data_IF_831155155056
#
_entry.id   IF_831155155056
#
_cell.length_a   1.000
_cell.length_b   1.000
_cell.length_c   1.000
_cell.angle_alpha   90.00
_cell.angle_beta   90.00
_cell.angle_gamma   90.00
#
_symmetry.space_group_name_H-M   'P 1'
#
loop_
_entity.id
_entity.type
_entity.pdbx_description
1 polymer ?
#
# COMPACT_ATOMS: atom_id res chain seq x y z
N UNK A 1 44.02 -24.91 -28.45
CA UNK A 1 43.24 -25.25 -27.75
C UNK A 1 43.01 -24.43 -26.63
N UNK A 2 41.67 -23.63 -26.34
CA UNK A 2 40.55 -24.07 -26.08
C UNK A 2 40.62 -24.66 -24.45
N UNK A 3 39.97 -23.68 -23.39
CA UNK A 3 38.73 -23.29 -23.53
C UNK A 3 38.34 -22.70 -22.38
N UNK A 4 37.30 -21.77 -22.79
CA UNK A 4 36.60 -21.23 -22.07
C UNK A 4 35.43 -21.68 -20.70
N UNK A 5 35.17 -21.22 -19.52
CA UNK A 5 34.22 -21.54 -18.74
C UNK A 5 34.34 -20.44 -18.07
N UNK A 6 32.96 -19.65 -18.34
CA UNK A 6 32.25 -19.21 -17.65
C UNK A 6 31.54 -19.37 -16.49
N UNK A 7 31.65 -18.90 -15.14
CA UNK A 7 29.98 -18.77 -14.26
C UNK A 7 30.14 -17.84 -13.01
N UNK A 8 28.72 -16.95 -13.14
CA UNK A 8 29.22 -16.02 -12.57
C UNK A 8 28.56 -16.01 -11.02
N UNK A 9 29.49 -15.43 -10.26
CA UNK A 9 29.19 -15.49 -8.84
C UNK A 9 27.99 -15.10 -8.12
N UNK A 10 26.96 -16.33 -8.14
CA UNK A 10 25.76 -16.28 -7.73
C UNK A 10 25.64 -15.43 -6.34
N UNK A 11 25.15 -14.41 -6.26
CA UNK A 11 25.21 -13.63 -4.75
C UNK A 11 24.14 -14.40 -3.55
N UNK A 12 25.01 -14.48 -2.43
CA UNK A 12 24.08 -14.79 -1.43
C UNK A 12 24.86 -16.52 -0.87
N UNK A 13 25.60 -16.73 -0.99
CA UNK A 13 26.07 -18.09 -0.19
C UNK A 13 27.49 -17.56 1.03
N UNK A 14 26.92 -17.53 2.11
CA UNK A 14 28.41 -17.59 3.22
C UNK A 14 28.46 -18.84 3.91
N UNK A 15 29.48 -19.61 4.21
CA UNK A 15 29.76 -20.76 5.33
C UNK A 15 29.95 -20.26 6.57
N UNK A 16 29.23 -20.89 7.65
CA UNK A 16 29.38 -20.52 8.94
C UNK A 16 30.62 -21.22 9.48
N UNK A 17 31.29 -20.76 10.75
CA UNK A 17 32.60 -21.11 11.26
C UNK A 17 32.62 -23.07 10.97
N UNK A 18 31.55 -24.05 11.08
CA UNK A 18 31.56 -25.47 10.90
C UNK A 18 31.55 -25.82 9.26
N UNK A 19 31.64 -25.06 8.21
CA UNK A 19 31.91 -25.36 6.95
C UNK A 19 30.54 -25.75 6.74
N UNK A 20 29.46 -25.60 6.82
CA UNK A 20 27.79 -25.77 6.69
C UNK A 20 27.74 -24.46 5.72
N UNK A 21 27.13 -24.79 4.36
CA UNK A 21 26.14 -23.71 3.08
C UNK A 21 25.32 -23.48 4.80
N UNK A 22 25.25 -22.38 4.83
CA UNK A 22 23.79 -21.44 5.24
C UNK A 22 23.20 -21.17 3.99
N UNK A 23 21.85 -21.36 3.88
CA UNK A 23 20.87 -20.71 3.09
C UNK A 23 20.18 -19.70 3.56
N UNK A 24 20.68 -18.17 3.19
CA UNK A 24 19.55 -17.26 3.50
C UNK A 24 18.13 -17.52 3.21
N UNK A 25 17.32 -17.83 3.88
CA UNK A 25 16.31 -18.24 3.38
C UNK A 25 15.77 -16.37 3.05
N UNK A 26 14.92 -16.88 1.64
CA UNK A 26 15.19 -15.91 0.60
C UNK A 26 14.37 -14.43 1.06
N UNK A 27 15.34 -13.12 0.51
CA UNK A 27 15.02 -11.92 0.90
C UNK A 27 13.55 -12.04 -0.23
N UNK A 28 12.47 -11.40 0.50
CA UNK A 28 11.11 -11.08 -0.37
C UNK A 28 11.63 -9.87 -0.78
N UNK A 29 11.33 -10.44 -2.80
CA UNK A 29 11.42 -9.85 -4.00
C UNK A 29 10.57 -8.83 -3.78
N UNK A 30 10.68 -7.35 -4.12
CA UNK A 30 9.66 -6.32 -5.00
C UNK A 30 8.96 -6.87 -5.75
N UNK A 31 7.61 -6.01 -5.48
CA UNK A 31 6.87 -6.63 -6.63
C UNK A 31 7.13 -5.92 -8.43
N UNK A 32 6.95 -6.69 -9.15
CA UNK A 32 7.05 -6.04 -10.65
C UNK A 32 6.53 -5.28 -10.79
N UNK A 33 7.64 -4.18 -11.18
CA UNK A 33 6.73 -2.59 -11.47
C UNK A 33 6.20 -2.68 -13.00
N UNK A 34 4.46 -2.62 -13.06
CA UNK A 34 3.82 -2.92 -14.21
C UNK A 34 4.11 -1.99 -15.21
N UNK A 35 4.19 -0.63 -14.86
CA UNK A 35 4.31 0.54 -15.80
C UNK A 35 4.94 1.48 -15.18
N UNK A 36 6.32 1.67 -16.11
CA UNK A 36 7.20 2.77 -15.36
C UNK A 36 7.11 4.40 -15.23
N UNK A 37 7.19 5.20 -14.45
CA UNK A 37 7.32 6.41 -14.35
C UNK A 37 7.21 7.47 -15.86
N UNK A 38 8.32 7.06 -16.39
CA UNK A 38 8.22 7.64 -17.99
C UNK A 38 7.49 7.63 -18.57
N UNK A 39 6.27 6.49 -18.42
CA UNK A 39 5.37 5.74 -19.29
C UNK A 39 3.96 6.66 -18.41
N UNK A 40 4.01 7.06 -17.31
CA UNK A 40 2.85 7.72 -16.58
C UNK A 40 3.23 9.45 -16.62
N UNK A 41 4.28 9.83 -16.63
CA UNK A 41 4.83 10.88 -17.22
C UNK A 41 4.16 11.29 -18.40
N UNK A 42 4.18 10.63 -19.27
CA UNK A 42 3.50 10.89 -20.75
C UNK A 42 1.99 10.86 -20.84
N UNK A 43 1.56 10.53 -19.51
CA UNK A 43 -0.34 10.56 -19.10
C UNK A 43 0.04 11.60 -18.18
N UNK A 44 0.91 13.06 -17.78
CA UNK A 44 0.68 13.69 -16.84
C UNK A 44 0.64 13.60 -15.67
N UNK A 45 0.97 12.10 -15.30
CA UNK A 45 1.32 11.67 -13.96
C UNK A 45 2.81 11.55 -13.17
N UNK A 46 2.90 12.08 -12.09
CA UNK A 46 4.48 11.64 -11.33
C UNK A 46 4.01 11.41 -9.92
N UNK A 47 4.78 10.40 -9.71
CA UNK A 47 4.73 9.66 -8.29
C UNK A 47 6.00 10.97 -7.40
N UNK A 48 5.25 11.11 -6.02
CA UNK A 48 6.33 11.42 -4.97
C UNK A 48 6.33 10.74 -3.99
N UNK A 49 7.67 10.41 -3.43
CA UNK A 49 7.83 10.25 -2.56
C UNK A 49 7.91 11.05 -0.95
N UNK A 50 7.33 10.37 0.47
CA UNK A 50 7.26 11.91 1.75
C UNK A 50 6.16 12.35 1.76
N UNK A 51 6.36 13.13 2.63
CA UNK A 51 5.15 13.63 3.02
C UNK A 51 5.05 15.66 2.78
N UNK A 52 6.69 15.74 3.04
CA UNK A 52 6.91 17.26 3.18
C UNK A 52 5.79 18.16 2.08
N UNK A 53 5.79 17.78 1.06
CA UNK A 53 4.86 19.13 0.29
C UNK A 53 3.05 18.51 -0.01
N UNK A 54 2.78 17.49 0.86
CA UNK A 54 1.53 17.00 1.12
C UNK A 54 0.57 18.41 1.95
N UNK A 55 -0.40 18.92 0.84
CA UNK A 55 -1.41 19.87 1.54
C UNK A 55 -2.51 18.72 2.37
N UNK A 56 -2.80 18.85 3.92
CA UNK A 56 -3.77 18.60 4.49
C UNK A 56 -5.48 18.60 4.01
N UNK A 57 -5.39 19.69 3.49
CA UNK A 57 -6.79 19.76 2.94
C UNK A 57 -7.19 18.80 1.95
N UNK A 58 -6.01 18.95 1.31
CA UNK A 58 -6.46 18.57 -0.35
C UNK A 58 -6.34 16.34 -0.06
N UNK A 59 -5.48 16.15 0.93
CA UNK A 59 -5.72 14.58 1.17
C UNK A 59 -7.00 14.63 1.73
N UNK A 60 -7.36 15.42 2.81
CA UNK A 60 -8.65 15.01 3.12
C UNK A 60 -10.06 15.41 1.95
N UNK A 61 -9.74 15.94 1.30
CA UNK A 61 -10.37 15.84 0.32
C UNK A 61 -10.80 14.86 -0.80
N UNK A 62 -9.44 14.41 -0.98
CA UNK A 62 -9.39 12.80 -1.76
C UNK A 62 -10.07 11.79 -0.66
N UNK A 63 -9.47 11.64 0.83
CA UNK A 63 -9.92 10.71 1.45
C UNK A 63 -11.79 11.02 1.61
N UNK A 64 -12.59 12.15 1.23
CA UNK A 64 -13.62 12.45 1.16
C UNK A 64 -14.03 11.18 0.13
N UNK A 65 -13.93 11.99 -0.99
CA UNK A 65 -14.11 11.29 -2.63
C UNK A 65 -13.97 9.91 -2.56
N UNK A 66 -13.15 9.12 -1.51
CA UNK A 66 -13.17 7.98 -1.79
C UNK A 66 -13.68 7.19 -0.95
N UNK A 67 -14.76 7.74 -0.02
CA UNK A 67 -15.35 7.42 0.97
C UNK A 67 -15.08 6.82 2.37
N UNK A 68 -13.56 7.53 2.54
CA UNK A 68 -12.94 7.33 3.87
C UNK A 68 -13.16 8.81 4.32
N UNK A 69 -13.13 8.91 5.94
CA UNK A 69 -13.63 10.07 6.60
C UNK A 69 -12.80 10.78 6.96
N UNK A 70 -13.06 12.21 7.03
CA UNK A 70 -12.07 13.51 6.68
C UNK A 70 -11.63 12.98 8.08
N UNK A 71 -10.54 13.67 8.29
CA UNK A 71 -9.26 13.23 9.66
C UNK A 71 -9.52 14.97 9.90
N UNK A 72 -9.02 15.14 11.61
CA UNK A 72 -8.38 16.09 11.92
C UNK A 72 -6.89 16.76 11.84
N UNK A 73 -6.66 17.40 11.01
CA UNK A 73 -5.43 17.96 10.42
C UNK A 73 -4.30 17.37 11.08
N UNK A 74 -4.34 18.11 12.64
CA UNK A 74 -3.19 17.93 13.79
C UNK A 74 -2.59 16.64 13.66
N UNK A 75 -4.01 15.62 14.09
CA UNK A 75 -3.69 14.51 13.96
C UNK A 75 -3.59 13.68 12.85
N UNK A 76 -3.63 13.88 11.62
CA UNK A 76 -3.02 13.56 10.26
C UNK A 76 -1.71 14.12 9.74
N UNK A 77 -1.55 15.25 10.26
CA UNK A 77 -0.15 15.68 10.40
C UNK A 77 0.79 14.72 11.01
N UNK A 78 0.46 14.36 12.08
CA UNK A 78 1.46 13.51 13.77
C UNK A 78 1.14 12.27 12.98
N UNK A 79 0.08 11.72 12.34
CA UNK A 79 0.50 10.08 11.45
C UNK A 79 1.61 10.23 10.38
N UNK A 80 1.58 10.98 9.39
CA UNK A 80 2.30 11.44 8.56
C UNK A 80 4.08 11.41 9.02
N UNK A 81 4.56 11.98 10.35
CA UNK A 81 5.29 12.47 10.52
C UNK A 81 5.92 10.91 11.10
N UNK A 82 4.77 10.01 11.54
CA UNK A 82 5.34 8.76 12.39
C UNK A 82 5.00 7.70 11.19
N UNK A 83 4.92 8.18 9.59
CA UNK A 83 4.75 6.53 8.92
C UNK A 83 5.83 6.65 7.92
N UNK A 84 6.52 5.32 7.68
CA UNK A 84 7.71 5.14 7.52
C UNK A 84 7.91 5.45 6.35
N UNK A 85 6.81 5.20 5.40
CA UNK A 85 7.03 5.39 3.56
C UNK A 85 5.66 6.11 3.21
N UNK A 86 5.61 7.04 2.65
CA UNK A 86 4.29 7.68 2.09
C UNK A 86 4.91 7.78 0.16
N UNK A 87 3.82 7.28 -0.51
CA UNK A 87 4.29 7.29 -2.09
C UNK A 87 2.67 8.45 -2.22
N UNK A 88 2.72 9.19 -3.15
CA UNK A 88 1.45 10.26 -3.44
C UNK A 88 1.37 10.76 -5.34
N UNK A 89 0.61 10.83 -5.45
CA UNK A 89 0.42 10.93 -7.22
C UNK A 89 -0.10 12.46 -7.44
N UNK A 90 0.47 13.24 -8.44
CA UNK A 90 0.23 14.56 -8.47
C UNK A 90 0.20 14.50 -9.88
N UNK A 91 -1.11 15.34 -10.46
CA UNK A 91 -0.93 15.95 -11.97
C UNK A 91 -0.12 17.08 -12.20
N UNK A 92 0.68 16.82 -13.57
CA UNK A 92 1.95 17.62 -13.95
C UNK A 92 1.29 18.17 -14.79
N UNK A 93 0.26 18.45 -15.33
CA UNK A 93 -0.15 19.43 -16.27
C UNK A 93 -1.81 19.73 -16.24
N UNK A 94 -1.99 21.18 -16.16
CA UNK A 94 -3.48 21.02 -16.25
C UNK A 94 -4.70 20.48 -17.48
N UNK A 95 -5.30 20.39 -17.32
CA UNK A 95 -6.26 19.80 -18.22
C UNK A 95 -7.76 19.71 -17.99
N UNK A 96 -9.01 19.21 -18.62
CA UNK A 96 -10.43 19.30 -18.08
C UNK A 96 -10.52 18.38 -17.11
N UNK A 97 -9.88 17.48 -16.72
CA UNK A 97 -9.86 17.03 -15.47
C UNK A 97 -9.31 17.38 -14.50
N UNK A 98 -7.76 17.68 -14.40
CA UNK A 98 -6.82 18.11 -13.21
C UNK A 98 -6.59 19.64 -13.38
N UNK A 99 -6.20 19.68 -12.42
CA UNK A 99 -5.36 20.65 -12.37
C UNK A 99 -3.68 20.36 -12.10
N UNK A 100 -2.57 21.22 -12.47
CA UNK A 100 -1.12 21.14 -12.27
C UNK A 100 -1.28 21.29 -10.85
N UNK A 101 0.01 20.17 -10.42
CA UNK A 101 -0.27 19.85 -8.85
C UNK A 101 -1.30 19.18 -8.30
N UNK A 102 -2.46 19.03 -8.90
CA UNK A 102 -3.49 18.23 -8.02
C UNK A 102 -3.31 16.74 -7.39
N UNK A 103 -3.57 16.64 -6.70
CA UNK A 103 -3.79 14.97 -6.00
C UNK A 103 -4.02 14.00 -6.70
N UNK A 104 -3.51 13.26 -7.22
CA UNK A 104 -4.42 11.79 -8.03
C UNK A 104 -4.96 11.15 -7.17
N UNK A 105 -3.69 10.42 -6.24
CA UNK A 105 -3.93 9.17 -5.35
C UNK A 105 -2.62 9.54 -4.50
N UNK A 106 -2.54 8.63 -3.17
CA UNK A 106 -1.89 8.33 -2.06
C UNK A 106 -1.89 7.42 -1.23
N UNK A 107 -0.88 6.89 -0.62
CA UNK A 107 -0.12 5.11 0.10
C UNK A 107 0.55 5.89 1.34
N UNK A 108 0.05 4.84 2.00
CA UNK A 108 1.45 5.15 3.07
C UNK A 108 1.82 3.78 3.82
N UNK A 109 2.43 3.80 4.39
CA UNK A 109 2.78 2.90 5.30
C UNK A 109 3.59 2.74 6.23
N UNK A 110 3.41 2.42 8.00
CA UNK A 110 4.00 2.26 8.80
C UNK A 110 5.20 1.50 9.22
N UNK A 111 5.93 1.06 9.92
CA UNK A 111 6.92 0.39 9.89
C UNK A 111 7.59 -0.26 10.88
N UNK A 112 8.23 -0.87 11.60
CA UNK A 112 9.25 -1.29 12.78
C UNK A 112 10.98 -1.04 12.52
N UNK A 113 11.05 -0.89 11.00
CA UNK A 113 12.50 -0.26 10.12
C UNK A 113 13.09 -1.97 9.80
N UNK A 114 12.38 -2.92 10.33
CA UNK A 114 13.09 -4.14 10.37
C UNK A 114 12.45 -5.42 10.15
N UNK A 115 11.38 -5.56 10.36
CA UNK A 115 10.84 -6.47 10.56
C UNK A 115 9.35 -6.33 9.77
N UNK A 116 8.53 -5.78 9.51
CA UNK A 116 7.29 -5.09 9.27
C UNK A 116 6.57 -4.23 9.18
N UNK A 117 5.76 -4.17 7.73
CA UNK A 117 5.28 -2.69 7.32
C UNK A 117 3.88 -3.58 7.62
N UNK A 118 2.81 -2.29 7.73
CA UNK A 118 1.41 -2.20 7.13
C UNK A 118 1.47 -1.48 6.21
N UNK A 119 0.45 -1.85 5.07
CA UNK A 119 0.11 -0.28 4.07
C UNK A 119 -0.90 0.19 4.81
N UNK A 120 -1.42 1.41 4.75
CA UNK A 120 -2.47 2.11 5.01
C UNK A 120 -2.75 2.64 4.05
N UNK A 121 -4.20 3.27 4.15
CA UNK A 121 -4.67 4.67 3.12
C UNK A 121 -4.17 4.34 1.79
N UNK A 122 -4.73 3.68 1.33
CA UNK A 122 -4.61 3.45 -0.31
C UNK A 122 -6.11 4.37 -1.04
N UNK A 123 -5.73 5.21 -1.52
CA UNK A 123 -6.71 6.30 -1.90
C UNK A 123 -6.20 6.58 -3.39
N UNK A 124 -7.02 6.46 -4.20
CA UNK A 124 -6.87 6.66 -5.75
C UNK A 124 -8.38 7.46 -6.38
N UNK A 125 -8.19 8.91 -6.33
CA UNK A 125 -9.30 9.62 -6.95
C UNK A 125 -9.92 9.25 -7.81
N UNK A 126 -11.59 8.94 -7.85
CA UNK A 126 -12.38 8.11 -8.39
C UNK A 126 -12.45 8.58 -10.09
N UNK A 127 -11.77 10.14 -10.65
CA UNK A 127 -11.60 9.79 -11.83
C UNK A 127 -10.50 10.02 -12.29
N UNK A 128 -9.80 9.12 -12.21
CA UNK A 128 -8.68 8.30 -12.15
C UNK A 128 -8.36 7.28 -11.37
N UNK A 129 -9.24 5.89 -11.15
CA UNK A 129 -9.41 4.75 -11.14
C UNK A 129 -9.15 4.04 -12.18
N UNK A 130 -9.30 2.82 -12.32
CA UNK A 130 -8.78 1.84 -13.60
C UNK A 130 -8.09 2.37 -14.74
N UNK A 131 -7.13 3.74 -14.17
CA UNK A 131 -6.14 3.54 -15.53
C UNK A 131 -4.60 3.35 -14.63
N UNK A 132 -4.84 2.75 -13.70
CA UNK A 132 -3.51 1.24 -13.06
C UNK A 132 -2.62 2.11 -11.79
N UNK A 133 -3.41 3.70 -11.66
CA UNK A 133 -2.61 4.48 -10.34
C UNK A 133 -3.08 3.38 -9.33
N UNK A 134 -3.99 2.80 -8.48
CA UNK A 134 -3.58 2.35 -7.53
C UNK A 134 -2.71 1.19 -7.45
N UNK A 135 -2.49 0.16 -8.41
CA UNK A 135 -1.54 -0.73 -8.78
C UNK A 135 0.00 -0.15 -8.27
N UNK A 136 0.25 0.91 -9.71
CA UNK A 136 1.09 1.32 -9.53
C UNK A 136 1.90 2.37 -8.23
N UNK A 137 1.03 2.67 -7.10
CA UNK A 137 1.48 3.29 -6.35
C UNK A 137 1.85 2.28 -4.98
N UNK A 138 0.80 0.87 -5.04
CA UNK A 138 1.46 -0.40 -4.35
C UNK A 138 2.34 -0.41 -4.81
N UNK A 139 3.04 -0.89 -5.83
CA UNK A 139 4.44 -1.68 -6.25
C UNK A 139 5.18 -0.91 -5.90
N UNK A 140 5.64 0.49 -5.95
CA UNK A 140 6.35 2.06 -5.84
C UNK A 140 6.25 1.62 -4.30
N UNK A 141 5.28 1.60 -3.48
CA UNK A 141 5.47 1.63 -1.84
C UNK A 141 6.08 0.33 -0.86
N UNK A 142 5.70 -0.88 -1.88
CA UNK A 142 6.06 -2.21 -1.45
C UNK A 142 7.31 -2.19 -1.99
N UNK A 143 7.94 -1.78 -3.44
CA UNK A 143 9.30 -2.12 -3.61
C UNK A 143 9.99 -1.28 -2.94
N UNK A 144 9.61 0.20 -2.58
CA UNK A 144 10.33 0.76 -1.38
C UNK A 144 10.61 0.29 -0.41
N UNK A 145 9.68 -0.60 0.39
CA UNK A 145 9.72 -1.18 2.15
C UNK A 145 10.39 -2.36 1.70
N UNK A 146 10.05 -3.21 0.99
CA UNK A 146 11.39 -4.15 0.19
C UNK A 146 12.66 -3.61 0.20
N UNK A 147 13.14 -2.70 -0.07
CA UNK A 147 13.94 -2.21 -0.42
C UNK A 147 14.75 -1.56 0.97
N UNK A 148 13.97 -1.32 1.77
CA UNK A 148 14.59 -1.00 2.95
C UNK A 148 14.43 -2.14 4.25
N UNK A 149 14.68 -3.43 3.44
CA UNK A 149 14.83 -4.72 4.18
C UNK A 149 13.57 -5.15 4.91
N UNK A 150 12.59 -4.52 4.66
CA UNK A 150 11.42 -5.26 5.51
C UNK A 150 11.04 -6.56 4.71
N UNK A 151 10.46 -7.80 5.54
CA UNK A 151 10.31 -8.35 4.96
C UNK A 151 8.98 -9.23 4.86
N UNK A 152 7.94 -8.43 5.69
CA UNK A 152 7.02 -8.69 6.01
C UNK A 152 5.87 -7.48 5.40
N UNK A 153 5.23 -7.18 4.53
CA UNK A 153 4.03 -6.29 4.61
C UNK A 153 2.88 -7.06 4.24
N UNK A 154 1.59 -6.27 5.00
CA UNK A 154 0.79 -6.28 5.66
C UNK A 154 -0.46 -4.98 5.06
N UNK A 155 -1.98 -5.77 4.82
CA UNK A 155 -2.92 -4.54 4.13
C UNK A 155 -3.98 -5.06 5.39
N UNK A 156 -4.90 -4.13 4.80
CA UNK A 156 -6.66 -4.27 4.99
C UNK A 156 -7.22 -3.73 3.90
N UNK A 157 -7.49 -4.78 3.18
CA UNK A 157 -8.33 -4.51 2.02
C UNK A 157 -10.29 -4.87 1.91
N UNK A 158 -10.52 -3.88 1.54
CA UNK A 158 -12.20 -4.01 1.47
C UNK A 158 -12.45 -5.03 0.91
N UNK A 159 -13.51 -5.66 0.61
CA UNK A 159 -13.81 -7.14 0.16
C UNK A 159 -13.89 -6.51 -1.94
N UNK A 160 -13.48 -5.79 -2.18
CA UNK A 160 -14.21 -5.68 -3.23
C UNK A 160 -12.50 -4.73 -4.33
N UNK A 161 -11.65 -4.87 -3.18
CA UNK A 161 -10.18 -4.58 -3.47
C UNK A 161 -9.54 -5.96 -3.32
N UNK A 162 -9.96 -6.89 -3.10
CA UNK A 162 -8.89 -7.82 -2.49
C UNK A 162 -8.45 -8.77 -3.56
N UNK A 163 -8.88 -8.77 -5.18
CA UNK A 163 -8.33 -9.01 -6.12
C UNK A 163 -7.48 -8.26 -7.04
N UNK A 164 -7.17 -6.96 -6.34
CA UNK A 164 -6.01 -5.71 -6.96
C UNK A 164 -5.05 -6.48 -6.65
N UNK A 165 -4.96 -6.79 -4.63
CA UNK A 165 -3.70 -6.92 -3.91
C UNK A 165 -3.49 -8.21 -4.57
N UNK A 166 -4.28 -9.77 -4.20
CA UNK A 166 -3.65 -10.60 -5.14
C UNK A 166 -2.94 -10.84 -6.42
N UNK A 167 -3.65 -10.02 -7.33
CA UNK A 167 -2.46 -9.48 -8.46
C UNK A 167 -1.14 -9.16 -8.08
N UNK A 168 -0.83 -8.83 -6.97
CA UNK A 168 -0.13 -7.87 -6.55
C UNK A 168 0.86 -8.97 -5.96
N UNK A 169 0.50 -10.10 -5.38
CA UNK A 169 1.22 -11.33 -4.60
C UNK A 169 0.58 -11.00 -3.23
N UNK A 170 -0.26 -10.08 -2.58
CA UNK A 170 -0.89 -10.14 -1.54
C UNK A 170 -1.48 -11.58 -1.48
N UNK A 171 -1.33 -12.10 0.20
CA UNK A 171 -1.75 -13.67 -0.21
C UNK A 171 -2.92 -13.21 1.14
N UNK A 172 -4.36 -13.62 1.27
CA UNK A 172 -5.63 -13.48 2.05
C UNK A 172 -5.37 -14.61 3.50
N UNK A 173 -5.01 -14.08 4.13
CA UNK A 173 -5.50 -14.79 5.99
C UNK A 173 -4.26 -16.16 5.10
N UNK A 174 -3.35 -15.62 4.93
CA UNK A 174 -1.99 -16.64 5.26
C UNK A 174 -2.20 -17.69 6.36
N UNK A 175 -2.13 -18.87 6.46
CA UNK A 175 -2.21 -19.71 7.49
C UNK A 175 -3.01 -19.49 8.41
N UNK A 176 -4.40 -19.14 7.91
CA UNK A 176 -5.71 -18.67 8.49
C UNK A 176 -5.24 -17.56 9.63
N UNK A 177 -4.34 -16.65 9.63
CA UNK A 177 -3.91 -15.46 10.54
C UNK A 177 -5.36 -14.74 10.17
N UNK A 178 -6.02 -14.03 11.49
CA UNK A 178 -7.18 -13.02 10.76
C UNK A 178 -6.64 -11.50 11.75
N UNK A 179 -7.47 -10.66 10.35
CA UNK A 179 -6.95 -9.67 11.17
C UNK A 179 -8.05 -8.94 12.32
N UNK A 180 -7.28 -8.68 13.82
CA UNK A 180 -8.39 -8.36 14.40
C UNK A 180 -8.28 -6.49 15.22
N UNK A 181 -9.00 -6.20 15.43
CA UNK A 181 -9.68 -4.72 15.63
C UNK A 181 -9.81 -4.37 17.44
N UNK A 182 -9.24 -3.91 18.25
CA UNK A 182 -10.06 -3.37 19.85
C UNK A 182 -10.39 -2.00 19.09
N UNK A 183 -11.56 -1.32 19.22
CA UNK A 183 -12.48 -0.42 19.33
C UNK A 183 -13.06 -0.15 19.89
N UNK A 184 -13.32 1.07 20.14
CA UNK A 184 -14.52 1.45 20.68
C UNK A 184 -15.86 0.95 20.27
N UNK A 185 -16.66 0.96 21.14
CA UNK A 185 -18.28 -0.16 20.47
C UNK A 185 -19.13 1.06 20.43
N UNK A 186 -19.10 1.52 18.82
CA UNK A 186 -19.78 2.64 18.22
C UNK A 186 -21.81 2.12 18.76
N UNK A 187 -22.67 3.40 19.42
CA UNK A 187 -24.06 3.14 19.79
C UNK A 187 -24.83 2.39 18.62
N UNK A 188 -23.88 2.47 17.05
CA UNK A 188 -24.24 2.45 15.76
C UNK A 188 -24.62 0.89 15.96
N UNK A 189 -24.21 -0.05 16.58
CA UNK A 189 -24.36 -1.59 16.35
C UNK A 189 -25.86 -2.36 16.89
N UNK A 190 -25.84 -1.24 17.78
CA UNK A 190 -27.07 -1.83 18.87
C UNK A 190 -28.54 -1.61 17.83
N UNK A 191 -28.91 -0.59 17.06
CA UNK A 191 -29.96 -0.93 16.44
C UNK A 191 -30.04 -1.78 15.72
N UNK A 192 -29.23 -2.10 14.34
CA UNK A 192 -29.24 -3.25 13.56
C UNK A 192 -29.54 -4.80 14.12
N UNK A 193 -28.93 -5.37 15.43
CA UNK A 193 -29.35 -6.16 15.38
C UNK A 193 -30.65 -6.70 16.42
N UNK A 194 -31.17 -5.50 16.90
CA UNK A 194 -32.36 -5.22 17.99
C UNK A 194 -33.48 -5.80 16.70
N UNK A 195 -33.14 -5.38 14.95
CA UNK A 195 -34.24 -5.40 14.08
C UNK A 195 -34.54 -6.91 13.70
N UNK A 196 -32.97 -7.62 13.37
CA UNK A 196 -32.90 -8.72 13.40
C UNK A 196 -33.61 -10.02 14.03
N UNK A 197 -33.68 -9.63 15.22
CA UNK A 197 -34.18 -10.67 16.49
C UNK A 197 -35.50 -10.24 16.82
N UNK A 198 -36.31 -9.29 15.90
CA UNK A 198 -37.71 -9.40 16.47
C UNK A 198 -38.64 -10.76 15.87
N UNK A 199 -39.34 -11.37 16.47
CA UNK A 199 -40.35 -12.97 16.09
C UNK A 199 -40.79 -12.11 15.51
N UNK A 200 -41.31 -12.60 13.90
CA UNK A 200 -42.27 -12.49 13.22
C UNK A 200 -43.59 -12.58 14.03
N UNK A 201 -44.48 -11.73 14.30
CA UNK A 201 -45.91 -11.88 14.62
C UNK A 201 -46.56 -12.89 14.03
N UNK A 202 -47.21 -14.39 14.54
CA UNK A 202 -48.22 -15.27 13.50
C UNK A 202 -48.82 -14.47 13.32
N UNK A 203 -49.91 -15.09 12.02
CA UNK A 203 -51.03 -14.48 11.15
C UNK A 203 -52.24 -15.48 11.59
#
# INVERSE_FOLDING_TARGET
MLGVVATAAAEGISLNKAGWAVLHEGTLQPPPISKTDEQFASDNVQFVEGYADINLAELNDLFEKVGFPRRDPAKLLLALEHTHSVMWIQCTKSSRWAKLGQMLGFARATSDGALSATIWDVAVNPSWQRVGLGRAVIERLTARLVTDGISTVTLYAEPNVVGLYEKLGFVRDPDGIRGMAFQRKSKTGKALIERTNRPRRPR
#
